data_IF_902209181639
#
_entry.id   IF_902209181639
#
_cell.length_a   1.000
_cell.length_b   1.000
_cell.length_c   1.000
_cell.angle_alpha   90.00
_cell.angle_beta   90.00
_cell.angle_gamma   90.00
#
_symmetry.space_group_name_H-M   'P 1'
#
loop_
_entity.id
_entity.type
_entity.pdbx_description
1 polymer ?
#
# COMPACT_ATOMS: atom_id res chain seq x y z
N UNK A 1 -3.57 -30.60 -12.25
CA UNK A 1 -3.20 -30.96 -11.31
C UNK A 1 -1.70 -30.13 -11.27
N UNK A 2 -0.82 -31.23 -11.58
CA UNK A 2 0.97 -30.23 -12.31
C UNK A 2 0.96 -29.14 -12.32
N UNK A 3 0.41 -28.99 -13.63
CA UNK A 3 0.45 -27.79 -14.59
C UNK A 3 -0.26 -26.36 -13.85
N UNK A 4 -1.15 -26.82 -13.48
CA UNK A 4 -1.74 -25.90 -12.23
C UNK A 4 -0.58 -24.75 -11.32
N UNK A 5 -0.13 -25.53 -10.38
CA UNK A 5 0.94 -25.55 -9.39
C UNK A 5 1.73 -24.74 -9.75
N UNK A 6 2.52 -25.06 -11.26
CA UNK A 6 3.57 -24.06 -11.91
C UNK A 6 3.03 -22.91 -12.51
N UNK A 7 1.79 -22.74 -12.94
CA UNK A 7 1.44 -21.37 -13.22
C UNK A 7 1.36 -20.60 -12.42
N UNK A 8 0.74 -20.70 -10.70
CA UNK A 8 1.04 -19.88 -9.73
C UNK A 8 2.17 -19.18 -9.10
N UNK A 9 3.84 -19.71 -9.69
CA UNK A 9 4.91 -19.35 -9.30
C UNK A 9 5.15 -19.66 -7.63
N UNK A 10 4.25 -21.15 -7.19
CA UNK A 10 4.56 -21.32 -5.74
C UNK A 10 4.78 -22.38 -5.57
N UNK A 11 6.44 -22.90 -5.83
CA UNK A 11 7.01 -23.87 -6.01
C UNK A 11 6.69 -24.73 -4.71
N UNK A 12 6.74 -24.05 -3.33
CA UNK A 12 5.95 -24.82 -2.29
C UNK A 12 4.54 -26.01 -2.41
N UNK A 13 3.67 -24.94 -3.22
CA UNK A 13 2.51 -26.07 -3.29
C UNK A 13 2.31 -26.87 -4.08
N UNK A 14 3.43 -27.05 -5.06
CA UNK A 14 3.83 -28.07 -5.58
C UNK A 14 4.01 -29.07 -4.90
N UNK A 15 5.53 -29.11 -4.04
CA UNK A 15 5.52 -30.12 -3.29
C UNK A 15 5.05 -30.21 -2.14
N UNK A 16 3.71 -29.38 -1.79
CA UNK A 16 2.52 -30.41 -0.76
C UNK A 16 2.08 -30.91 -1.39
N UNK A 17 1.49 -30.91 -2.67
CA UNK A 17 0.79 -31.84 -3.60
C UNK A 17 1.62 -32.99 -3.77
N UNK A 18 2.83 -33.14 -4.23
CA UNK A 18 4.01 -34.67 -4.12
C UNK A 18 3.18 -34.95 -2.63
N UNK A 19 3.73 -34.43 -1.43
CA UNK A 19 3.80 -34.89 -0.60
C UNK A 19 2.38 -35.70 0.02
N UNK A 20 1.40 -35.12 -0.56
CA UNK A 20 0.11 -35.96 -0.49
C UNK A 20 -0.33 -37.11 -1.46
N UNK A 21 0.19 -36.82 -2.66
CA UNK A 21 0.23 -37.86 -3.72
C UNK A 21 1.25 -38.98 -2.84
N UNK A 22 2.39 -38.88 -2.13
CA UNK A 22 2.70 -40.26 -2.11
C UNK A 22 2.36 -40.63 -0.73
N UNK A 23 1.73 -39.83 0.40
CA UNK A 23 0.55 -40.42 1.35
C UNK A 23 -0.54 -41.13 0.69
N UNK A 24 -0.97 -40.65 -0.16
CA UNK A 24 -1.86 -41.69 -0.78
C UNK A 24 -1.71 -43.19 -1.25
N UNK A 25 -0.36 -42.89 -1.84
CA UNK A 25 0.44 -44.46 -2.36
C UNK A 25 1.16 -45.04 -1.01
N UNK A 26 0.30 -44.94 -0.09
CA UNK A 26 0.96 -45.42 1.16
C UNK A 26 2.24 -45.45 1.69
N UNK A 27 2.43 -44.50 1.31
CA UNK A 27 4.13 -43.96 2.09
C UNK A 27 4.30 -43.21 3.42
N UNK A 28 5.29 -43.87 4.40
CA UNK A 28 4.97 -43.56 5.27
C UNK A 28 5.41 -42.12 5.77
N UNK A 29 5.00 -41.08 6.52
CA UNK A 29 5.13 -39.36 6.68
C UNK A 29 7.13 -39.73 6.87
N UNK A 30 7.98 -40.52 7.26
CA UNK A 30 9.26 -40.39 7.27
C UNK A 30 10.10 -40.50 5.86
N UNK A 31 9.23 -41.79 4.75
CA UNK A 31 9.99 -41.52 4.21
C UNK A 31 9.40 -40.50 2.97
N UNK A 32 8.44 -40.16 3.47
CA UNK A 32 7.80 -38.77 2.20
C UNK A 32 8.74 -37.58 2.78
N UNK A 33 8.95 -37.50 3.86
CA UNK A 33 9.56 -36.47 4.51
C UNK A 33 11.20 -36.30 3.66
N UNK A 34 11.84 -37.80 3.99
CA UNK A 34 13.03 -38.11 3.34
C UNK A 34 13.40 -37.62 1.66
N UNK A 35 11.90 -38.21 1.32
CA UNK A 35 12.25 -38.27 -0.24
C UNK A 35 11.56 -37.11 -1.05
N UNK A 36 11.34 -35.90 -0.44
CA UNK A 36 10.64 -34.76 -0.42
C UNK A 36 11.92 -33.40 0.46
N UNK A 37 12.98 -34.17 1.35
CA UNK A 37 13.90 -33.27 1.73
C UNK A 37 13.24 -32.01 2.92
N UNK A 38 12.19 -32.52 3.65
CA UNK A 38 11.84 -31.67 4.22
C UNK A 38 11.12 -32.01 5.78
N UNK A 39 11.12 -31.27 6.85
CA UNK A 39 11.01 -31.97 7.86
C UNK A 39 9.99 -32.56 8.16
N UNK A 40 9.61 -33.68 9.17
CA UNK A 40 8.30 -34.63 8.80
C UNK A 40 7.00 -33.56 9.54
N UNK A 41 7.34 -33.20 10.10
CA UNK A 41 6.39 -31.67 11.13
C UNK A 41 5.50 -31.00 10.06
N UNK A 42 6.29 -30.90 8.83
CA UNK A 42 5.72 -30.09 7.51
C UNK A 42 4.97 -30.72 6.87
N UNK A 43 5.18 -32.01 6.49
CA UNK A 43 4.22 -33.44 5.96
C UNK A 43 3.24 -33.42 6.93
N UNK A 44 3.35 -33.51 8.07
CA UNK A 44 2.14 -34.04 8.81
C UNK A 44 1.24 -33.09 9.01
N UNK A 45 1.97 -31.91 9.33
CA UNK A 45 0.92 -30.73 8.45
C UNK A 45 0.15 -30.23 7.50
N UNK A 46 0.41 -30.76 5.98
CA UNK A 46 0.12 -30.73 4.91
C UNK A 46 -1.01 -31.93 4.81
N UNK A 47 -0.87 -33.22 5.29
CA UNK A 47 -1.66 -33.76 5.36
C UNK A 47 -3.00 -33.83 5.90
N UNK A 48 -2.94 -32.89 7.43
CA UNK A 48 -4.24 -32.58 8.06
C UNK A 48 -4.80 -31.35 8.02
N UNK A 49 -3.92 -30.75 7.20
CA UNK A 49 -4.56 -29.36 6.22
C UNK A 49 -6.18 -29.85 4.91
N UNK A 50 -5.13 -30.95 4.39
CA UNK A 50 -5.76 -31.80 3.34
C UNK A 50 -6.62 -32.51 3.91
N UNK A 51 -6.95 -32.74 4.95
CA UNK A 51 -8.01 -34.11 5.55
C UNK A 51 -9.15 -32.80 6.00
N UNK A 52 -8.53 -31.52 6.50
CA UNK A 52 -9.53 -30.69 7.05
C UNK A 52 -10.21 -29.69 5.81
N UNK A 53 -9.37 -28.97 4.93
CA UNK A 53 -9.31 -28.12 4.06
C UNK A 53 -9.36 -28.81 2.75
N UNK A 54 -9.26 -30.09 1.91
CA UNK A 54 -8.80 -30.19 0.66
C UNK A 54 -8.06 -29.87 0.31
N UNK A 55 -7.67 -29.25 -0.76
CA UNK A 55 -6.72 -28.25 -2.35
C UNK A 55 -6.95 -27.23 -1.39
N UNK A 56 -8.01 -26.40 -1.07
CA UNK A 56 -7.57 -25.02 -0.13
C UNK A 56 -6.65 -24.85 0.88
N UNK A 57 -6.21 -26.08 1.45
CA UNK A 57 -5.14 -26.44 2.60
C UNK A 57 -3.97 -25.94 2.36
N UNK A 58 -3.59 -26.83 0.92
CA UNK A 58 -2.35 -26.26 0.45
C UNK A 58 -2.11 -25.25 -0.18
N UNK A 59 -2.71 -24.48 -0.19
CA UNK A 59 -2.80 -23.30 -1.01
C UNK A 59 -2.00 -22.37 0.39
N UNK A 60 -0.85 -21.24 -0.07
CA UNK A 60 0.01 -20.31 1.22
C UNK A 60 -1.38 -19.34 1.28
N UNK A 61 -2.19 -19.56 2.33
CA UNK A 61 -2.85 -18.37 3.18
C UNK A 61 -2.89 -16.67 2.89
N UNK A 62 -3.48 -15.91 2.84
CA UNK A 62 -3.69 -14.37 3.11
C UNK A 62 -2.69 -14.48 4.82
N UNK A 63 -1.42 -14.10 5.08
CA UNK A 63 -0.86 -13.88 5.88
C UNK A 63 -1.06 -12.01 6.53
N UNK A 64 -2.46 -12.01 7.63
CA UNK A 64 -2.77 -10.68 8.01
C UNK A 64 -1.98 -10.11 8.69
N UNK A 65 -0.86 -10.08 8.51
CA UNK A 65 -0.09 -9.12 9.36
C UNK A 65 0.22 -8.89 11.01
N UNK A 66 0.80 -8.18 11.51
CA UNK A 66 0.59 -7.59 13.00
C UNK A 66 -0.67 -6.78 12.62
N UNK A 67 -2.09 -6.66 13.19
CA UNK A 67 -3.24 -6.05 13.15
C UNK A 67 -3.09 -4.83 13.19
N UNK A 68 -3.21 -3.50 13.12
CA UNK A 68 -3.43 -2.59 12.71
C UNK A 68 -3.87 -2.05 14.07
N UNK A 69 -2.75 -0.56 15.01
CA UNK A 69 -3.29 -0.60 16.01
C UNK A 69 -4.62 0.25 16.22
N UNK A 70 -4.80 1.32 15.24
CA UNK A 70 -6.19 2.01 14.82
C UNK A 70 -7.13 0.94 14.30
N UNK A 71 -8.57 0.99 15.44
CA UNK A 71 -9.67 0.75 14.73
C UNK A 71 -10.20 0.87 13.52
N UNK A 72 -11.03 0.13 12.74
CA UNK A 72 -11.79 0.67 11.97
C UNK A 72 -12.76 1.85 11.63
N UNK A 73 -13.33 2.07 13.19
CA UNK A 73 -13.88 3.09 13.57
C UNK A 73 -13.30 4.33 13.95
N UNK A 74 -11.71 3.72 14.42
CA UNK A 74 -10.89 4.91 14.39
C UNK A 74 -10.52 5.33 13.72
N UNK A 75 -10.11 4.77 12.62
CA UNK A 75 -9.90 4.93 11.13
C UNK A 75 -10.93 6.21 10.32
N UNK A 76 -12.19 5.70 10.62
CA UNK A 76 -13.53 6.67 10.43
C UNK A 76 -13.66 7.86 10.67
N UNK A 77 -13.20 8.28 12.14
CA UNK A 77 -13.19 9.23 12.72
C UNK A 77 -12.24 10.59 12.19
N UNK A 78 -11.00 9.91 11.92
CA UNK A 78 -9.79 10.33 11.63
C UNK A 78 -9.62 10.53 10.24
N UNK A 79 -10.53 10.20 9.26
CA UNK A 79 -11.25 10.61 8.06
C UNK A 79 -11.62 11.43 7.89
N UNK A 80 -13.02 12.01 8.91
CA UNK A 80 -13.50 12.87 9.26
C UNK A 80 -12.72 14.41 9.91
N UNK A 81 -12.02 13.73 10.66
CA UNK A 81 -10.79 14.90 10.82
C UNK A 81 -10.09 15.78 9.69
N UNK A 82 -9.36 14.83 9.11
CA UNK A 82 -8.95 14.67 7.75
C UNK A 82 -9.49 15.97 6.81
N UNK A 83 -10.38 15.31 6.32
CA UNK A 83 -11.59 15.96 5.71
C UNK A 83 -12.21 17.24 6.00
N UNK A 84 -12.51 17.56 7.26
CA UNK A 84 -12.62 18.90 7.74
C UNK A 84 -11.77 19.73 8.01
N UNK A 85 -10.34 19.80 7.72
CA UNK A 85 -9.44 20.57 7.41
C UNK A 85 -8.51 21.03 8.07
N UNK A 86 -7.45 21.58 8.76
CA UNK A 86 -6.80 21.54 9.87
C UNK A 86 -7.20 22.78 10.56
N UNK A 87 -8.04 24.29 9.77
CA UNK A 87 -8.79 25.32 10.58
C UNK A 87 -9.77 24.72 10.92
N UNK A 88 -10.68 23.77 10.80
CA UNK A 88 -11.60 23.21 11.66
C UNK A 88 -11.25 22.64 12.44
N UNK A 89 -10.10 21.65 12.73
CA UNK A 89 -9.24 21.14 13.36
C UNK A 89 -9.02 22.39 14.54
N UNK A 90 -8.64 23.71 14.24
CA UNK A 90 -7.88 24.41 15.05
C UNK A 90 -6.61 25.12 14.73
N UNK A 91 -5.84 24.25 14.32
CA UNK A 91 -4.99 24.41 13.63
C UNK A 91 -4.68 26.17 12.83
N UNK A 92 -3.73 26.79 13.36
CA UNK A 92 -3.20 27.85 12.51
C UNK A 92 -2.76 27.63 11.15
N UNK A 93 -2.22 26.34 10.81
CA UNK A 93 -1.92 26.17 9.24
C UNK A 93 -2.92 25.63 8.62
N UNK A 94 -3.25 26.21 7.22
CA UNK A 94 -3.89 25.36 6.38
C UNK A 94 -3.80 23.98 5.49
N UNK A 95 -2.83 23.36 6.17
CA UNK A 95 -2.39 22.23 5.81
C UNK A 95 -1.64 21.02 6.53
N UNK A 96 -2.44 19.83 6.93
CA UNK A 96 -1.98 18.42 7.10
C UNK A 96 -0.74 17.92 6.56
N UNK A 97 0.07 17.61 7.58
CA UNK A 97 1.38 17.30 7.56
C UNK A 97 1.30 15.61 8.65
N UNK A 98 2.01 14.98 8.10
CA UNK A 98 2.19 13.44 8.94
C UNK A 98 2.80 13.60 9.91
N UNK A 99 3.34 14.78 10.95
CA UNK A 99 3.72 14.86 11.75
C UNK A 99 2.91 15.07 12.83
N UNK A 100 1.69 16.59 12.12
CA UNK A 100 0.89 16.86 12.53
C UNK A 100 -0.45 15.74 12.99
N UNK A 101 -0.83 15.23 12.08
CA UNK A 101 -1.67 13.75 11.68
C UNK A 101 -1.04 12.67 12.92
N UNK A 102 0.28 12.37 13.24
CA UNK A 102 0.65 11.83 14.04
C UNK A 102 0.76 12.41 15.75
N UNK A 103 0.61 13.46 15.85
CA UNK A 103 0.30 13.86 17.04
C UNK A 103 -1.58 13.41 17.03
N UNK A 104 -2.07 14.54 16.29
CA UNK A 104 -3.62 14.25 16.42
C UNK A 104 -4.48 12.34 16.91
N UNK A 105 -3.26 11.46 16.26
CA UNK A 105 -3.87 10.13 16.64
C UNK A 105 -3.68 9.75 17.89
N UNK A 106 -2.18 10.04 18.38
CA UNK A 106 -1.42 9.76 19.99
C UNK A 106 -2.68 10.48 20.60
N UNK A 107 -3.26 11.89 20.36
CA UNK A 107 -4.22 12.65 21.35
C UNK A 107 -5.21 12.06 21.14
N UNK A 108 -5.71 11.57 20.00
CA UNK A 108 -7.86 11.54 20.23
C UNK A 108 -7.74 9.86 20.42
N UNK A 109 -6.94 8.92 20.15
CA UNK A 109 -6.80 7.61 19.73
C UNK A 109 -5.86 6.96 20.47
N UNK A 110 -4.91 7.30 21.70
CA UNK A 110 -3.48 7.05 22.22
C UNK A 110 -2.79 5.89 21.37
N UNK A 111 -2.93 6.16 20.47
CA UNK A 111 -2.08 5.20 19.56
C UNK A 111 -1.13 5.91 18.98
N UNK A 112 -0.17 5.64 18.78
CA UNK A 112 1.92 6.26 19.02
C UNK A 112 1.64 5.57 17.51
N UNK A 113 1.90 6.30 16.04
CA UNK A 113 2.07 6.30 14.82
C UNK A 113 3.81 7.21 14.53
N UNK A 114 4.86 6.15 13.61
CA UNK A 114 5.78 7.42 13.59
C UNK A 114 4.83 7.60 11.87
N UNK A 115 5.63 9.29 11.98
CA UNK A 115 4.89 10.02 10.88
C UNK A 115 5.02 9.25 9.22
N UNK A 116 5.93 8.00 9.07
CA UNK A 116 5.79 7.77 7.91
C UNK A 116 4.89 6.66 7.52
N UNK A 117 4.59 6.33 8.45
CA UNK A 117 3.34 5.05 9.04
C UNK A 117 2.13 5.83 8.16
N UNK A 118 1.78 6.86 9.29
CA UNK A 118 0.89 7.90 8.62
C UNK A 118 0.81 8.50 7.41
N UNK A 119 1.56 8.23 6.86
CA UNK A 119 1.55 8.65 5.12
C UNK A 119 1.27 7.33 4.49
N UNK A 120 1.12 6.39 4.81
CA UNK A 120 0.91 5.37 4.21
C UNK A 120 -0.54 4.62 4.59
N UNK A 121 -0.98 5.21 5.67
CA UNK A 121 -2.25 5.05 6.37
C UNK A 121 -3.63 6.07 5.74
N UNK A 122 -2.88 7.38 5.48
CA UNK A 122 -3.65 8.27 4.77
C UNK A 122 -3.81 8.02 3.14
N UNK A 123 -2.91 7.32 2.79
CA UNK A 123 -3.04 6.77 1.25
C UNK A 123 -4.00 5.69 1.13
N UNK A 124 -3.70 4.36 2.39
CA UNK A 124 -4.30 3.67 2.11
C UNK A 124 -6.30 4.14 2.42
N UNK A 125 -6.51 4.99 2.98
CA UNK A 125 -7.61 5.70 3.19
C UNK A 125 -7.84 6.60 1.59
N UNK A 126 -7.08 6.48 0.90
CA UNK A 126 -7.59 7.32 -0.46
C UNK A 126 -7.20 8.95 -0.46
N UNK A 127 -6.38 9.28 0.47
CA UNK A 127 -6.29 10.62 0.70
C UNK A 127 -4.87 10.83 0.11
N UNK A 128 -4.64 11.61 -1.27
CA UNK A 128 -3.53 12.82 -1.99
C UNK A 128 -2.57 13.82 -1.42
N UNK A 129 -1.06 13.40 -1.87
CA UNK A 129 -0.63 14.66 -1.09
C UNK A 129 -0.77 15.68 -1.72
N UNK A 130 -1.77 16.41 -1.12
CA UNK A 130 -1.55 17.86 -1.84
C UNK A 130 -0.21 18.82 -2.00
N UNK A 131 -0.34 19.57 -2.77
CA UNK A 131 0.38 20.53 -3.27
C UNK A 131 0.03 21.97 -3.56
N UNK A 132 0.00 22.69 -2.05
CA UNK A 132 -0.29 24.26 -2.35
C UNK A 132 0.32 24.83 -3.30
N UNK A 133 -0.36 25.47 -4.12
CA UNK A 133 0.28 26.26 -5.32
C UNK A 133 -0.04 28.00 -4.88
N UNK A 134 1.04 28.29 -4.70
CA UNK A 134 1.14 29.85 -4.50
C UNK A 134 0.40 30.72 -5.76
N UNK A 135 -0.89 31.36 -5.70
CA UNK A 135 -2.05 32.13 -6.71
C UNK A 135 -0.99 33.25 -5.97
N UNK A 136 -0.43 33.99 -7.06
CA UNK A 136 -0.24 35.69 -6.54
C UNK A 136 -1.47 36.48 -6.35
N UNK A 137 -1.92 36.86 -5.61
CA UNK A 137 -2.92 37.49 -5.51
C UNK A 137 -3.72 38.47 -6.29
N UNK A 138 -2.51 39.36 -6.87
CA UNK A 138 -2.81 40.37 -8.04
C UNK A 138 -2.68 40.31 -9.08
N UNK A 139 -2.45 38.85 -9.56
CA UNK A 139 -2.55 37.65 -10.63
C UNK A 139 -3.91 37.92 -11.51
N UNK A 140 -4.02 38.95 -12.68
CA UNK A 140 -4.68 39.27 -13.79
C UNK A 140 -4.60 37.97 -14.75
N UNK A 141 -5.55 37.41 -14.89
CA UNK A 141 -5.43 36.04 -15.93
C UNK A 141 -5.47 36.33 -17.34
N UNK A 142 -6.04 38.08 -17.76
CA UNK A 142 -5.67 38.10 -19.02
C UNK A 142 -4.82 38.87 -19.34
N UNK A 143 -4.03 39.32 -18.75
CA UNK A 143 -2.41 39.96 -18.23
C UNK A 143 -1.56 38.54 -18.93
N UNK A 144 -1.58 37.36 -17.88
CA UNK A 144 -0.83 36.01 -17.64
C UNK A 144 -0.60 35.60 -19.60
N UNK A 145 -2.75 35.22 -19.86
CA UNK A 145 -2.91 35.01 -20.87
C UNK A 145 -1.91 35.64 -22.38
N UNK A 146 -1.98 37.52 -22.41
CA UNK A 146 -1.48 37.93 -22.92
C UNK A 146 -0.04 37.72 -23.20
N UNK A 147 0.45 37.63 -22.10
CA UNK A 147 1.75 37.54 -21.65
C UNK A 147 2.29 35.94 -22.24
N UNK A 148 1.79 35.10 -22.12
CA UNK A 148 1.74 33.69 -22.85
C UNK A 148 2.01 33.55 -24.06
N UNK A 149 0.79 34.20 -24.90
CA UNK A 149 0.84 33.82 -25.53
C UNK A 149 1.63 35.03 -26.76
N UNK A 150 1.95 35.97 -26.49
CA UNK A 150 2.80 37.00 -27.60
C UNK A 150 3.84 37.45 -26.71
N UNK A 151 3.94 37.97 -25.90
CA UNK A 151 5.27 39.02 -24.96
C UNK A 151 6.12 37.76 -24.53
N UNK A 152 6.42 36.33 -24.04
CA UNK A 152 7.19 35.47 -23.73
C UNK A 152 7.93 35.24 -25.16
N UNK A 153 6.79 34.70 -26.01
CA UNK A 153 7.56 33.48 -27.42
C UNK A 153 7.91 35.13 -28.15
N UNK A 154 8.16 36.26 -28.30
CA UNK A 154 8.56 37.18 -28.68
C UNK A 154 10.28 37.48 -28.30
N UNK A 155 10.01 37.35 -26.64
CA UNK A 155 11.13 37.72 -26.07
C UNK A 155 12.55 36.67 -26.25
N UNK A 156 11.74 35.51 -26.44
CA UNK A 156 12.76 34.13 -26.94
C UNK A 156 13.40 34.34 -28.26
N UNK A 157 13.16 35.09 -29.52
CA UNK A 157 13.48 35.35 -30.76
C UNK A 157 14.53 35.81 -30.34
N UNK A 158 15.88 35.80 -31.05
CA UNK A 158 17.20 36.97 -31.10
C UNK A 158 16.69 38.28 -31.78
N UNK A 159 17.01 39.20 -31.11
CA UNK A 159 16.56 40.58 -31.88
C UNK A 159 17.21 40.42 -33.35
N UNK A 160 16.59 40.77 -34.40
CA UNK A 160 16.96 40.52 -35.74
C UNK A 160 18.29 41.97 -35.65
N UNK A 161 19.26 41.61 -36.50
CA UNK A 161 20.21 42.74 -37.04
C UNK A 161 19.33 44.38 -37.24
N UNK A 162 19.92 45.15 -36.36
CA UNK A 162 19.46 46.18 -36.71
C UNK A 162 20.05 46.82 -38.00
N UNK A 163 19.18 47.20 -39.26
CA UNK A 163 19.59 48.02 -40.19
C UNK A 163 20.29 49.14 -39.57
N UNK A 164 21.07 49.46 -40.34
CA UNK A 164 21.86 50.68 -39.89
C UNK A 164 21.24 52.12 -41.24
#
# INVERSE_FOLDING_TARGET
MRREAHADKAPKVALRIQGIMLSLKKHSVSDIARLLQVHRSSVHSWIQNWNVHSKEGLYEGHRSGRPTALTENGKEQLRDIVDSGPVAYGLQTGVWTSPIVAQIIEEEFAVHYHPGHVRKLLKEMGFSVQRPTTKLMQADPKKQNKWIRYTYPNLKKKPGRKGR
#
